data_IF_977845687862
#
_entry.id   IF_977845687862
#
_cell.length_a   1.000
_cell.length_b   1.000
_cell.length_c   1.000
_cell.angle_alpha   90.00
_cell.angle_beta   90.00
_cell.angle_gamma   90.00
#
_symmetry.space_group_name_H-M   'P 1'
#
loop_
_entity.id
_entity.type
_entity.pdbx_description
1 polymer ?
#
# COMPACT_ATOMS: atom_id res chain seq x y z
N UNK A 1 68.91 48.18 -2.04
CA UNK A 1 69.23 49.23 -2.67
C UNK A 1 69.14 48.55 -4.42
N UNK A 2 68.25 48.83 -5.74
CA UNK A 2 67.49 50.27 -6.16
C UNK A 2 66.68 50.02 -6.99
N UNK A 3 65.40 50.30 -6.79
CA UNK A 3 64.39 50.29 -8.01
C UNK A 3 64.89 51.10 -9.07
N UNK A 4 64.76 50.66 -10.41
CA UNK A 4 64.53 51.32 -11.73
C UNK A 4 63.84 50.89 -12.94
N UNK A 5 62.86 51.61 -13.44
CA UNK A 5 61.65 51.07 -14.45
C UNK A 5 62.35 51.66 -15.81
N UNK A 6 61.15 51.70 -16.96
CA UNK A 6 60.90 50.87 -18.01
C UNK A 6 61.91 51.28 -19.35
N UNK A 7 61.87 50.05 -20.27
CA UNK A 7 61.66 50.49 -21.96
C UNK A 7 60.61 50.11 -22.47
N UNK A 8 59.75 50.92 -23.31
CA UNK A 8 58.96 50.51 -24.94
C UNK A 8 59.68 50.25 -25.73
N UNK A 9 59.47 49.50 -26.16
CA UNK A 9 59.44 49.20 -27.91
C UNK A 9 57.85 48.37 -28.51
N UNK A 10 57.10 49.34 -29.13
CA UNK A 10 56.66 48.67 -30.10
C UNK A 10 57.24 48.14 -31.58
N UNK A 11 56.93 46.29 -31.57
CA UNK A 11 57.33 46.33 -32.78
C UNK A 11 56.15 45.37 -33.17
N UNK A 12 55.52 45.51 -34.31
CA UNK A 12 54.42 45.29 -35.18
C UNK A 12 55.22 44.11 -36.78
N UNK A 13 55.10 43.18 -35.88
CA UNK A 13 55.52 41.96 -37.52
C UNK A 13 54.38 40.78 -38.02
N UNK A 14 54.12 40.90 -38.83
CA UNK A 14 52.95 40.28 -39.76
C UNK A 14 53.79 39.45 -40.31
N UNK A 15 52.82 37.88 -40.19
CA UNK A 15 53.21 37.02 -41.19
C UNK A 15 52.52 35.52 -40.94
N UNK A 16 52.15 35.18 -41.56
CA UNK A 16 52.00 33.78 -41.77
C UNK A 16 50.01 32.99 -42.03
N UNK A 17 49.16 33.75 -42.59
CA UNK A 17 48.45 32.30 -42.66
C UNK A 17 49.20 31.12 -43.24
N UNK A 18 49.05 30.13 -42.27
CA UNK A 18 49.19 28.95 -42.37
C UNK A 18 47.90 28.21 -42.66
N UNK A 19 47.27 27.24 -43.61
CA UNK A 19 45.82 26.86 -43.79
C UNK A 19 46.40 25.41 -42.85
N UNK A 20 45.40 25.25 -41.37
CA UNK A 20 45.59 24.17 -40.82
C UNK A 20 43.91 23.40 -42.24
N UNK A 21 44.05 22.44 -42.49
CA UNK A 21 43.28 21.19 -42.90
C UNK A 21 42.56 20.81 -41.81
N UNK A 22 41.13 21.67 -41.80
CA UNK A 22 40.25 21.16 -40.34
C UNK A 22 39.65 19.50 -40.94
N UNK A 23 40.06 18.35 -40.43
CA UNK A 23 39.71 17.53 -40.08
C UNK A 23 38.18 17.70 -39.91
N UNK A 24 37.04 17.41 -40.49
CA UNK A 24 35.87 17.13 -39.88
C UNK A 24 35.66 15.99 -39.01
N UNK A 25 35.58 16.05 -38.13
CA UNK A 25 35.31 15.38 -36.84
C UNK A 25 33.94 15.61 -37.05
N UNK A 26 33.47 13.99 -37.33
CA UNK A 26 32.11 13.25 -37.62
C UNK A 26 31.32 13.36 -35.99
N UNK A 27 30.22 14.60 -35.95
CA UNK A 27 29.12 14.69 -34.63
C UNK A 27 28.40 13.34 -34.64
N UNK A 28 29.16 12.20 -34.43
CA UNK A 28 28.10 11.26 -33.48
C UNK A 28 28.47 11.26 -32.85
N UNK A 29 27.33 12.23 -31.99
CA UNK A 29 27.04 12.28 -30.69
C UNK A 29 26.13 11.52 -30.54
N UNK A 30 26.56 10.04 -30.05
CA UNK A 30 25.73 8.86 -29.74
C UNK A 30 25.90 9.41 -28.18
N UNK A 31 24.49 10.16 -27.78
CA UNK A 31 24.07 10.32 -26.34
C UNK A 31 23.50 9.17 -26.18
N UNK A 32 24.01 7.91 -25.69
CA UNK A 32 23.36 6.88 -25.05
C UNK A 32 22.26 7.71 -24.19
N UNK A 33 20.92 7.53 -23.83
CA UNK A 33 20.16 7.57 -23.39
C UNK A 33 20.29 6.91 -22.07
N UNK A 34 20.85 8.04 -20.90
CA UNK A 34 21.01 7.50 -19.72
C UNK A 34 19.59 6.19 -19.28
N UNK A 35 20.18 4.83 -19.69
CA UNK A 35 19.20 3.89 -19.00
C UNK A 35 18.90 4.21 -17.59
N UNK A 36 17.04 4.65 -17.36
CA UNK A 36 17.20 4.60 -16.22
C UNK A 36 17.67 3.50 -15.11
N UNK A 37 18.88 4.01 -13.85
CA UNK A 37 19.05 2.70 -13.78
C UNK A 37 18.00 2.12 -12.49
N UNK A 38 17.30 0.78 -13.13
CA UNK A 38 16.41 0.88 -12.15
C UNK A 38 16.99 0.40 -10.91
N UNK A 39 16.68 1.34 -10.20
CA UNK A 39 17.28 1.40 -8.77
C UNK A 39 16.33 0.28 -7.86
N UNK A 40 17.02 -1.13 -8.10
CA UNK A 40 16.62 -1.94 -6.97
C UNK A 40 16.28 -2.16 -5.56
N UNK A 41 15.35 -1.05 -5.62
CA UNK A 41 14.69 -0.77 -3.67
C UNK A 41 14.30 -2.35 -3.52
N UNK A 42 14.47 -2.61 -2.35
CA UNK A 42 14.71 -4.06 -1.66
C UNK A 42 13.04 -3.69 -0.97
N UNK A 43 12.62 -5.16 -1.40
CA UNK A 43 10.33 -5.09 -0.95
C UNK A 43 10.59 -4.81 0.10
N UNK A 44 9.74 -3.71 0.25
CA UNK A 44 9.43 -2.37 1.22
C UNK A 44 8.06 -3.85 2.22
N UNK A 45 8.26 -3.10 3.61
CA UNK A 45 7.24 -4.14 4.60
C UNK A 45 6.11 -2.79 5.13
N UNK A 46 4.64 -3.48 4.71
CA UNK A 46 3.72 -2.42 4.91
C UNK A 46 3.49 -1.77 6.66
N UNK A 47 4.24 -3.05 7.58
CA UNK A 47 4.67 -2.89 8.68
C UNK A 47 3.58 -3.73 9.41
N UNK A 48 4.14 -3.77 11.03
CA UNK A 48 3.58 -4.68 11.89
C UNK A 48 2.32 -4.11 12.45
N UNK A 49 1.53 -4.52 13.17
CA UNK A 49 0.13 -4.52 13.62
C UNK A 49 -0.52 -5.08 14.59
N UNK A 50 -0.91 -4.56 15.95
CA UNK A 50 -1.18 -5.56 16.77
C UNK A 50 -2.65 -5.03 17.77
N UNK A 51 -3.43 -5.59 17.60
CA UNK A 51 -5.01 -5.30 18.28
C UNK A 51 -5.14 -6.16 19.43
N UNK A 52 -5.46 -6.03 20.21
CA UNK A 52 -6.31 -6.75 21.52
C UNK A 52 -7.46 -6.26 22.28
N UNK A 53 -8.33 -6.38 21.74
CA UNK A 53 -9.35 -6.47 22.05
C UNK A 53 -10.45 -7.35 23.16
N UNK A 54 -11.13 -6.87 24.62
CA UNK A 54 -12.30 -7.62 25.15
C UNK A 54 -13.45 -7.24 24.39
N UNK A 55 -14.20 -8.71 24.22
CA UNK A 55 -15.65 -8.70 23.62
C UNK A 55 -16.80 -9.63 24.30
N UNK A 56 -17.85 -9.01 24.80
CA UNK A 56 -19.03 -10.26 24.89
C UNK A 56 -19.40 -10.84 23.53
N UNK A 57 -19.38 -12.29 24.05
CA UNK A 57 -20.05 -13.05 23.01
C UNK A 57 -20.42 -14.53 23.22
N UNK A 58 -21.49 -14.60 22.93
CA UNK A 58 -22.15 -15.86 23.38
C UNK A 58 -22.17 -16.58 24.66
N UNK A 59 -22.17 -15.08 25.41
CA UNK A 59 -22.39 -15.19 27.39
C UNK A 59 -21.15 -15.21 27.85
N UNK A 60 -20.26 -14.76 27.44
CA UNK A 60 -18.75 -14.81 28.18
C UNK A 60 -17.93 -13.92 27.68
N UNK A 61 -17.19 -13.27 28.49
CA UNK A 61 -15.60 -12.39 27.75
C UNK A 61 -14.51 -13.13 27.21
N UNK A 62 -14.40 -12.68 25.74
CA UNK A 62 -13.38 -13.63 25.09
C UNK A 62 -12.36 -12.38 24.81
N UNK A 63 -11.14 -13.06 24.75
CA UNK A 63 -10.33 -11.86 24.51
C UNK A 63 -9.50 -12.10 23.38
N UNK A 64 -9.61 -11.59 22.23
CA UNK A 64 -9.22 -11.28 20.77
C UNK A 64 -8.02 -10.50 20.49
N UNK A 65 -7.10 -11.00 20.19
CA UNK A 65 -5.86 -10.14 19.33
C UNK A 65 -5.29 -10.73 17.97
N UNK A 66 -5.42 -9.70 17.27
CA UNK A 66 -4.84 -9.82 15.74
C UNK A 66 -3.78 -9.08 15.50
N UNK A 67 -2.83 -9.84 15.11
CA UNK A 67 -1.58 -9.47 14.90
C UNK A 67 -1.17 -9.60 13.01
N UNK A 68 -0.45 -8.42 12.46
CA UNK A 68 0.13 -8.57 11.04
C UNK A 68 1.32 -8.30 11.15
N UNK A 69 1.69 -9.05 10.78
CA UNK A 69 3.57 -9.09 9.96
C UNK A 69 3.41 -9.63 8.56
N UNK A 70 4.54 -8.65 7.69
CA UNK A 70 5.27 -9.40 6.48
C UNK A 70 5.58 -11.18 6.38
N UNK A 71 5.05 -11.22 5.55
CA UNK A 71 5.65 -12.63 5.38
C UNK A 71 6.67 -12.53 4.03
N UNK A 72 8.01 -13.03 4.32
CA UNK A 72 9.02 -12.62 3.35
C UNK A 72 9.05 -14.76 2.52
N UNK A 73 8.16 -15.36 2.96
CA UNK A 73 8.14 -16.44 2.14
C UNK A 73 7.01 -16.32 0.78
N UNK A 74 6.21 -15.38 0.83
CA UNK A 74 4.97 -15.34 -0.08
C UNK A 74 5.76 -14.40 -1.49
N UNK A 75 5.16 -14.79 -2.69
CA UNK A 75 4.86 -14.31 -3.60
C UNK A 75 5.30 -12.57 -3.35
N UNK A 76 6.38 -11.72 -3.96
CA UNK A 76 6.47 -10.34 -3.79
C UNK A 76 5.01 -9.67 -4.82
N UNK A 77 4.69 -9.03 -4.22
CA UNK A 77 3.38 -7.97 -4.56
C UNK A 77 3.96 -6.79 -5.34
N UNK A 78 4.08 -6.73 -6.28
CA UNK A 78 4.41 -5.68 -7.51
C UNK A 78 3.72 -4.77 -7.67
N UNK A 79 3.32 -3.45 -7.30
CA UNK A 79 2.08 -2.43 -7.81
C UNK A 79 2.69 -2.03 -9.34
N UNK A 80 1.43 -0.98 -9.80
CA UNK A 80 1.64 -0.63 -10.70
C UNK A 80 2.98 0.60 -11.24
N UNK A 81 3.70 0.93 -10.25
CA UNK A 81 4.76 1.88 -10.46
C UNK A 81 6.00 1.13 -10.46
N UNK A 82 5.98 -0.23 -10.29
CA UNK A 82 7.04 -1.28 -9.98
C UNK A 82 7.75 -1.12 -8.84
N UNK A 83 7.26 -0.98 -7.63
CA UNK A 83 7.92 -0.70 -6.16
C UNK A 83 7.01 -2.28 -6.18
N UNK A 84 8.45 -3.07 -5.18
CA UNK A 84 7.86 -4.81 -4.51
C UNK A 84 7.70 -4.64 -3.01
N UNK A 85 6.83 -5.37 -2.78
CA UNK A 85 6.58 -5.37 -1.35
C UNK A 85 6.36 -7.20 -0.96
N UNK A 86 6.48 -7.17 0.20
CA UNK A 86 6.45 -8.44 1.07
C UNK A 86 4.65 -8.56 1.38
N UNK A 87 3.89 -9.28 1.30
CA UNK A 87 2.92 -9.55 1.29
C UNK A 87 2.58 -9.83 2.71
N UNK A 88 1.74 -9.37 3.55
CA UNK A 88 1.22 -10.19 5.07
C UNK A 88 0.56 -11.25 5.46
N UNK A 89 1.13 -11.81 6.66
CA UNK A 89 0.23 -12.81 7.14
C UNK A 89 -0.73 -12.27 8.13
N UNK A 90 -1.84 -12.57 8.95
CA UNK A 90 -2.47 -11.82 10.09
C UNK A 90 -3.37 -13.57 10.87
N UNK A 91 -2.67 -13.16 11.70
CA UNK A 91 -2.78 -13.93 12.73
C UNK A 91 -4.40 -13.30 13.90
N UNK A 92 -4.92 -14.30 14.11
CA UNK A 92 -6.62 -13.86 14.66
C UNK A 92 -6.39 -14.83 15.74
N UNK A 93 -6.26 -14.64 17.12
CA UNK A 93 -6.44 -15.60 17.88
C UNK A 93 -7.45 -15.06 18.92
N UNK A 94 -8.25 -15.83 19.30
CA UNK A 94 -9.57 -16.21 20.16
C UNK A 94 -9.41 -16.78 21.62
N UNK A 95 -8.84 -16.10 22.78
CA UNK A 95 -9.20 -16.68 23.84
C UNK A 95 -10.21 -16.48 25.13
N UNK A 96 -10.54 -17.56 25.84
CA UNK A 96 -11.35 -17.68 26.49
C UNK A 96 -10.92 -17.07 27.92
N UNK A 97 -12.15 -16.69 28.87
CA UNK A 97 -11.48 -15.79 30.15
C UNK A 97 -10.87 -16.70 30.75
N UNK A 98 -11.02 -18.05 30.88
CA UNK A 98 -9.64 -18.78 31.56
C UNK A 98 -8.61 -18.71 30.48
N UNK A 99 -7.93 -18.29 29.34
CA UNK A 99 -7.19 -17.78 28.79
C UNK A 99 -6.60 -19.40 27.96
N UNK A 100 -7.54 -20.42 27.70
CA UNK A 100 -7.82 -20.90 26.62
C UNK A 100 -7.90 -20.89 25.69
N UNK A 101 -7.44 -21.55 24.77
CA UNK A 101 -7.60 -20.96 23.13
C UNK A 101 -8.92 -21.76 22.73
N UNK A 102 -9.28 -20.97 21.91
CA UNK A 102 -11.30 -21.12 21.27
C UNK A 102 -10.55 -21.16 19.87
N UNK A 103 -9.71 -20.43 19.09
CA UNK A 103 -9.21 -20.25 17.73
C UNK A 103 -8.37 -19.36 17.53
N UNK A 104 -6.72 -19.97 16.41
CA UNK A 104 -6.06 -19.53 16.42
C UNK A 104 -5.77 -19.85 15.07
N UNK A 105 -6.11 -18.89 13.78
CA UNK A 105 -5.57 -19.17 12.57
C UNK A 105 -5.03 -18.13 12.19
N UNK A 106 -3.63 -18.11 10.99
CA UNK A 106 -3.30 -17.49 10.16
C UNK A 106 -4.06 -17.32 8.58
N UNK A 107 -3.87 -16.40 8.48
CA UNK A 107 -4.71 -15.78 7.06
C UNK A 107 -3.59 -15.05 6.41
N UNK A 108 -3.59 -15.24 5.21
CA UNK A 108 -2.75 -14.51 3.85
C UNK A 108 -3.86 -14.35 2.80
N UNK A 109 -3.48 -13.34 2.01
CA UNK A 109 -4.21 -12.76 0.74
C UNK A 109 -4.92 -14.25 -0.19
N UNK A 110 -4.36 -15.41 0.13
CA UNK A 110 -4.82 -16.75 -0.45
C UNK A 110 -6.77 -17.24 0.04
N UNK A 111 -6.76 -16.74 1.31
CA UNK A 111 -8.15 -16.80 1.86
C UNK A 111 -8.91 -16.51 1.43
N UNK A 112 -8.35 -15.42 0.96
CA UNK A 112 -9.66 -14.48 0.49
C UNK A 112 -9.47 -14.18 -1.03
N UNK A 113 -8.75 -14.72 -1.82
CA UNK A 113 -8.61 -14.59 -3.63
C UNK A 113 -10.11 -14.96 -4.11
N UNK A 114 -10.94 -15.86 -3.78
CA UNK A 114 -12.30 -15.94 -4.29
C UNK A 114 -13.14 -15.17 -4.08
N UNK A 115 -12.74 -13.82 -3.53
CA UNK A 115 -13.76 -12.88 -3.07
C UNK A 115 -13.21 -11.36 -3.28
N UNK A 116 -11.91 -11.56 -4.29
CA UNK A 116 -11.69 -10.37 -4.75
C UNK A 116 -11.66 -10.58 -6.94
N UNK A 117 -11.71 -9.78 -7.31
CA UNK A 117 -11.27 -9.47 -8.79
C UNK A 117 -9.89 -9.80 -8.84
N UNK A 118 -9.68 -10.49 -10.14
CA UNK A 118 -8.43 -10.86 -10.43
C UNK A 118 -7.19 -9.68 -10.47
N UNK A 119 -7.74 -8.36 -10.64
CA UNK A 119 -6.88 -7.50 -10.55
C UNK A 119 -5.78 -7.15 -9.23
N UNK A 120 -6.69 -7.59 -8.23
CA UNK A 120 -6.51 -7.80 -6.41
C UNK A 120 -5.57 -8.65 -6.09
N UNK A 121 -6.07 -10.42 -7.00
CA UNK A 121 -4.92 -10.88 -6.95
C UNK A 121 -3.58 -11.15 -7.07
N UNK A 122 -3.15 -10.50 -8.09
CA UNK A 122 -1.87 -10.26 -9.13
C UNK A 122 -0.83 -8.85 -7.73
N UNK A 123 -1.45 -7.61 -7.76
CA UNK A 123 -0.98 -6.33 -7.20
C UNK A 123 -1.52 -5.95 -6.06
N UNK A 124 -2.05 -6.45 -5.11
CA UNK A 124 -2.67 -6.15 -3.72
C UNK A 124 -1.95 -7.26 -2.87
N UNK A 125 -1.76 -6.64 -1.64
CA UNK A 125 -1.65 -7.69 -0.56
C UNK A 125 -2.68 -7.47 0.80
N UNK A 126 -2.34 -8.50 1.53
CA UNK A 126 -3.67 -8.94 2.70
C UNK A 126 -3.12 -7.24 3.71
N UNK A 127 -4.35 -6.47 3.69
CA UNK A 127 -3.85 -5.59 4.44
C UNK A 127 -4.52 -4.66 5.78
N UNK A 128 -5.35 -6.02 6.24
CA UNK A 128 -6.12 -5.86 7.63
C UNK A 128 -7.04 -6.65 8.12
N UNK A 129 -7.26 -7.14 9.02
CA UNK A 129 -8.56 -7.80 9.56
C UNK A 129 -8.46 -7.46 10.91
N UNK A 130 -9.39 -6.68 11.25
CA UNK A 130 -10.08 -6.21 12.59
C UNK A 130 -11.40 -6.60 13.05
N UNK A 131 -11.55 -6.94 14.62
CA UNK A 131 -12.37 -7.08 15.12
C UNK A 131 -13.20 -5.92 15.14
N UNK A 132 -14.65 -6.10 14.22
CA UNK A 132 -15.80 -4.94 14.02
C UNK A 132 -16.53 -5.22 15.15
N UNK A 133 -17.68 -6.18 15.57
CA UNK A 133 -18.83 -6.54 16.50
C UNK A 133 -18.57 -8.31 16.73
N UNK A 134 -19.50 -8.09 18.06
CA UNK A 134 -20.30 -9.77 17.65
C UNK A 134 -21.33 -9.40 17.35
N UNK A 135 -21.87 -10.61 16.42
CA UNK A 135 -23.42 -10.50 16.19
C UNK A 135 -23.70 -11.95 16.26
N UNK A 136 -24.83 -12.00 17.27
CA UNK A 136 -25.29 -13.02 17.78
C UNK A 136 -24.59 -14.47 17.39
N UNK A 137 -24.10 -15.36 17.03
CA UNK A 137 -23.37 -16.67 17.33
C UNK A 137 -21.90 -16.64 16.54
N UNK A 138 -21.64 -14.96 16.14
CA UNK A 138 -20.48 -15.28 15.21
C UNK A 138 -19.62 -13.59 15.81
N UNK A 139 -18.51 -13.97 15.83
CA UNK A 139 -17.45 -12.84 15.47
C UNK A 139 -17.36 -12.36 14.12
N UNK A 140 -17.86 -11.10 13.81
CA UNK A 140 -17.49 -10.06 12.27
C UNK A 140 -15.92 -9.03 12.73
N UNK A 141 -15.29 -9.61 11.45
CA UNK A 141 -13.92 -8.68 11.01
C UNK A 141 -14.30 -8.56 10.03
N UNK A 142 -13.77 -6.90 10.22
CA UNK A 142 -13.73 -5.75 8.61
C UNK A 142 -12.45 -6.42 8.05
N UNK A 143 -12.54 -6.94 7.01
CA UNK A 143 -10.58 -7.37 6.88
C UNK A 143 -10.81 -6.65 5.20
N UNK A 144 -9.12 -6.69 4.37
CA UNK A 144 -9.04 -5.97 3.23
C UNK A 144 -7.90 -6.32 2.98
N UNK A 145 -8.29 -6.34 1.32
CA UNK A 145 -7.29 -6.84 0.09
C UNK A 145 -7.07 -5.61 -0.73
N UNK A 146 -5.76 -4.69 -0.71
CA UNK A 146 -5.57 -3.55 -1.96
C UNK A 146 -3.94 -3.12 -2.04
N UNK A 147 -3.47 -2.09 -2.40
CA UNK A 147 -2.20 -1.84 -2.57
C UNK A 147 -1.57 -1.42 -1.32
N UNK A 148 -0.57 -2.50 -1.67
CA UNK A 148 0.15 -2.04 -0.49
C UNK A 148 1.04 -0.79 -0.02
N UNK A 149 1.24 -0.06 -0.77
CA UNK A 149 1.59 1.36 -0.80
C UNK A 149 0.56 2.19 0.19
N UNK A 150 1.73 3.38 1.30
CA UNK A 150 0.56 3.76 1.99
C UNK A 150 -0.04 4.82 1.75
N UNK A 151 0.69 5.41 0.43
CA UNK A 151 0.17 6.58 0.03
C UNK A 151 -1.46 6.30 -0.98
N UNK A 152 -1.34 4.95 -1.01
CA UNK A 152 -2.62 4.74 -1.73
C UNK A 152 -4.11 4.45 -0.78
N UNK A 153 -5.25 4.84 -1.23
CA UNK A 153 -6.31 4.26 -0.43
C UNK A 153 -6.93 2.86 -0.91
N UNK A 154 -6.90 2.31 -2.30
CA UNK A 154 -7.24 1.43 -2.87
C UNK A 154 -7.36 0.16 -1.87
N UNK A 155 -8.75 -0.47 -1.91
CA UNK A 155 -9.21 -1.42 -1.52
C UNK A 155 -9.88 -2.16 -1.59
N UNK A 156 -10.41 -3.16 -1.61
CA UNK A 156 -11.51 -3.86 -1.31
C UNK A 156 -11.99 -4.80 0.13
N UNK A 157 -12.93 -3.78 0.56
CA UNK A 157 -13.38 -4.16 1.69
C UNK A 157 -14.24 -6.06 1.86
N UNK A 158 -13.71 -6.51 2.80
CA UNK A 158 -14.23 -7.86 3.55
C UNK A 158 -15.27 -8.01 4.40
N UNK A 159 -15.38 -8.72 4.33
CA UNK A 159 -16.20 -9.60 6.09
C UNK A 159 -15.54 -10.92 6.10
N UNK A 160 -15.11 -11.18 6.86
CA UNK A 160 -14.71 -12.25 8.06
C UNK A 160 -15.22 -12.61 9.22
N UNK A 161 -16.18 -13.85 9.13
CA UNK A 161 -16.85 -14.30 10.46
C UNK A 161 -16.35 -15.73 10.71
N UNK A 162 -16.46 -15.59 12.27
CA UNK A 162 -16.10 -16.81 13.05
C UNK A 162 -17.13 -16.89 14.04
N UNK A 163 -17.38 -18.55 13.73
CA UNK A 163 -18.83 -18.75 14.20
C UNK A 163 -17.98 -19.21 15.93
N UNK A 164 -19.20 -19.55 16.69
CA UNK A 164 -19.36 -20.44 17.85
C UNK A 164 -18.47 -21.54 17.83
N UNK A 165 -18.68 -22.35 16.65
CA UNK A 165 -17.93 -23.70 16.29
C UNK A 165 -16.25 -23.58 15.80
N UNK A 166 -16.00 -21.89 15.42
CA UNK A 166 -14.47 -21.88 14.90
C UNK A 166 -14.97 -22.14 13.50
N UNK A 167 -15.80 -22.33 12.57
CA UNK A 167 -16.18 -22.36 11.17
C UNK A 167 -15.92 -20.82 10.79
N UNK A 168 -15.18 -20.82 9.65
CA UNK A 168 -14.66 -19.68 9.15
C UNK A 168 -15.82 -19.26 7.58
N UNK A 169 -16.04 -18.29 7.53
CA UNK A 169 -16.67 -17.84 6.58
C UNK A 169 -16.23 -16.59 5.51
N UNK A 170 -16.05 -15.95 4.84
CA UNK A 170 -15.66 -14.48 4.08
C UNK A 170 -16.59 -14.60 2.89
N UNK A 171 -17.00 -13.04 2.64
CA UNK A 171 -17.38 -12.16 1.46
C UNK A 171 -17.38 -11.10 1.37
N UNK A 172 -17.52 -10.31 0.08
CA UNK A 172 -17.44 -8.99 0.35
C UNK A 172 -18.56 -8.41 1.23
N UNK A 173 -17.77 -7.31 1.75
CA UNK A 173 -18.31 -6.19 2.67
C UNK A 173 -18.96 -5.31 1.34
N UNK A 174 -20.64 -5.53 1.22
CA UNK A 174 -21.51 -4.76 0.78
C UNK A 174 -22.55 -3.74 0.87
N UNK A 175 -22.05 -3.73 2.25
CA UNK A 175 -22.30 -2.07 2.88
C UNK A 175 -22.13 -1.25 2.59
N UNK A 176 -22.85 -0.45 1.62
CA UNK A 176 -22.62 0.66 0.95
C UNK A 176 -22.96 1.66 2.06
N UNK A 177 -21.44 3.02 2.79
CA UNK A 177 -21.76 3.86 3.63
C UNK A 177 -22.33 4.89 2.77
N UNK A 178 -23.44 4.63 2.22
CA UNK A 178 -24.41 5.41 2.14
C UNK A 178 -25.20 6.12 3.26
N UNK A 179 -23.93 6.99 4.45
CA UNK A 179 -24.81 7.66 5.44
C UNK A 179 -26.29 8.02 4.93
N UNK A 180 -27.08 7.72 5.85
CA UNK A 180 -28.63 7.71 6.36
C UNK A 180 -28.86 8.78 5.16
N UNK A 181 -29.12 8.79 4.17
CA UNK A 181 -29.69 9.27 3.00
C UNK A 181 -31.25 9.35 3.10
N UNK A 182 -32.13 9.81 3.88
CA UNK A 182 -33.21 8.83 4.15
C UNK A 182 -34.13 9.96 2.96
N UNK A 183 -34.35 9.13 1.75
CA UNK A 183 -34.71 9.66 0.80
C UNK A 183 -36.02 9.87 1.33
N UNK A 184 -36.47 11.58 1.75
CA UNK A 184 -37.53 12.22 1.77
C UNK A 184 -38.30 12.42 0.62
N UNK A 185 -39.56 11.87 0.67
CA UNK A 185 -40.14 11.77 -0.45
C UNK A 185 -40.32 12.96 -1.54
N UNK A 186 -41.21 13.18 -2.51
CA UNK A 186 -41.04 14.28 -3.03
C UNK A 186 -42.52 15.33 -1.98
N UNK A 187 -43.52 14.15 -1.18
CA UNK A 187 -44.38 14.94 -0.87
C UNK A 187 -43.80 15.26 0.60
N UNK A 188 -42.91 14.79 1.25
CA UNK A 188 -42.22 15.47 2.62
C UNK A 188 -41.55 16.80 1.96
N UNK A 189 -41.23 17.07 0.83
CA UNK A 189 -40.67 18.43 0.67
C UNK A 189 -41.74 19.26 0.55
N UNK A 190 -42.99 19.35 -0.05
CA UNK A 190 -43.54 19.95 -0.51
C UNK A 190 -44.59 20.63 0.72
N UNK A 191 -44.55 20.29 2.15
CA UNK A 191 -44.70 20.44 2.93
C UNK A 191 -44.19 21.61 3.84
N UNK A 192 -42.88 21.32 4.00
CA UNK A 192 -42.08 22.35 4.64
C UNK A 192 -41.89 23.78 4.03
N UNK A 193 -41.86 24.19 2.81
CA UNK A 193 -41.67 25.37 2.14
C UNK A 193 -43.51 25.79 1.70
N UNK A 194 -44.81 25.17 2.38
CA UNK A 194 -45.98 25.97 2.33
C UNK A 194 -45.80 27.05 3.52
N UNK A 195 -45.32 28.23 3.68
CA UNK A 195 -45.61 29.65 4.30
C UNK A 195 -46.83 30.16 3.41
#
# INVERSE_FOLDING_TARGET
>A
MQRFLPFIVISMLVGGLTGCKEAKKSQDIITHKPKAQVINKKPQKIGDYLQTRNVEWIGATYKVVVSRQADETLKLVVDDSGNRYYDNKITVKILRKDGSEFFNRTFTKSDFESYVDDIYKKNSALLGVVLDAAQGDRLRFAASVGSPDKMSDEYVPLVLMISRTGAVSISKDTQLDTGDGTQKTEDELSEEEGI
#
